data_IF_011389945395
#
_entry.id   IF_011389945395
#
_cell.length_a   1.000
_cell.length_b   1.000
_cell.length_c   1.000
_cell.angle_alpha   90.00
_cell.angle_beta   90.00
_cell.angle_gamma   90.00
#
_symmetry.space_group_name_H-M   'P 1'
#
loop_
_entity.id
_entity.type
_entity.pdbx_description
1 polymer ?
#
# COMPACT_ATOMS: atom_id res chain seq x y z
N UNK A 1 -2.51 -24.88 -16.16
CA UNK A 1 -1.87 -22.88 -16.65
C UNK A 1 -3.13 -22.51 -16.97
N UNK A 2 -4.66 -22.63 -17.22
CA UNK A 2 -5.75 -21.80 -17.69
C UNK A 2 -6.59 -21.08 -16.34
N UNK A 3 -6.36 -21.70 -15.51
CA UNK A 3 -6.48 -21.21 -14.04
C UNK A 3 -5.81 -20.04 -13.82
N UNK A 4 -4.30 -19.91 -13.67
CA UNK A 4 -3.76 -19.02 -13.21
C UNK A 4 -4.24 -17.44 -14.25
N UNK A 5 -3.80 -18.26 -16.11
CA UNK A 5 -4.56 -16.96 -16.81
C UNK A 5 -5.90 -16.17 -16.43
N UNK A 6 -6.99 -17.08 -15.88
CA UNK A 6 -8.44 -16.16 -15.48
C UNK A 6 -7.80 -15.28 -14.05
N UNK A 7 -6.89 -15.42 -13.08
CA UNK A 7 -6.75 -15.16 -12.18
C UNK A 7 -6.23 -13.41 -12.53
N UNK A 8 -5.14 -13.74 -13.00
CA UNK A 8 -4.55 -12.26 -13.62
C UNK A 8 -5.27 -11.68 -14.85
N UNK A 9 -6.08 -12.28 -15.39
CA UNK A 9 -7.35 -11.45 -16.20
C UNK A 9 -7.76 -10.39 -15.18
N UNK A 10 -8.93 -11.07 -14.32
CA UNK A 10 -9.64 -10.99 -13.56
C UNK A 10 -8.85 -9.89 -12.37
N UNK A 11 -7.79 -9.54 -11.75
CA UNK A 11 -7.23 -8.52 -10.76
C UNK A 11 -6.36 -7.60 -12.30
N UNK A 12 -6.37 -7.92 -13.31
CA UNK A 12 -5.89 -6.84 -14.42
C UNK A 12 -7.39 -5.85 -14.85
N UNK A 13 -8.19 -6.47 -14.44
CA UNK A 13 -10.12 -5.99 -15.43
C UNK A 13 -10.16 -5.22 -13.59
N UNK A 14 -9.79 -5.79 -12.66
CA UNK A 14 -10.33 -4.92 -11.32
C UNK A 14 -9.66 -3.73 -11.34
N UNK A 15 -8.31 -3.95 -11.24
CA UNK A 15 -7.30 -3.01 -11.09
C UNK A 15 -7.88 -1.71 -12.44
N UNK A 16 -8.04 -2.12 -13.75
CA UNK A 16 -8.83 -1.27 -14.60
C UNK A 16 -10.02 -0.78 -13.86
N UNK A 17 -10.79 -1.09 -13.72
CA UNK A 17 -12.23 -0.89 -12.97
C UNK A 17 -11.84 0.12 -11.76
N UNK A 18 -11.01 -0.52 -10.94
CA UNK A 18 -10.80 0.52 -9.72
C UNK A 18 -10.43 2.41 -10.47
N UNK A 19 -9.32 1.78 -11.23
CA UNK A 19 -8.56 3.24 -11.67
C UNK A 19 -9.30 4.18 -12.36
N UNK A 20 -10.34 3.44 -13.29
CA UNK A 20 -11.62 4.06 -14.29
C UNK A 20 -12.24 4.35 -13.01
N UNK A 21 -12.76 4.10 -12.26
CA UNK A 21 -13.74 4.83 -11.15
C UNK A 21 -13.10 5.81 -10.21
N UNK A 22 -11.83 6.08 -9.73
CA UNK A 22 -11.15 7.22 -9.19
C UNK A 22 -10.61 7.84 -10.01
N UNK A 23 -10.49 7.50 -11.46
CA UNK A 23 -10.26 8.84 -12.12
C UNK A 23 -11.71 9.00 -12.75
N UNK A 24 -12.19 9.04 -13.54
CA UNK A 24 -13.86 9.64 -14.08
C UNK A 24 -14.70 9.96 -12.82
N UNK A 25 -14.24 9.71 -11.44
CA UNK A 25 -15.20 9.79 -10.07
C UNK A 25 -14.20 11.22 -9.50
N UNK A 26 -15.24 11.82 -8.32
CA UNK A 26 -14.73 12.40 -7.33
C UNK A 26 -14.68 11.82 -5.90
N UNK A 27 -14.59 10.29 -6.06
CA UNK A 27 -14.50 9.49 -5.08
C UNK A 27 -13.48 9.61 -3.96
N UNK A 28 -12.19 9.84 -4.94
CA UNK A 28 -10.83 10.24 -3.59
C UNK A 28 -10.91 11.55 -2.84
N UNK A 29 -11.51 12.43 -3.44
CA UNK A 29 -11.57 13.85 -2.84
C UNK A 29 -12.86 13.40 -1.87
N UNK A 30 -14.14 12.86 -2.39
CA UNK A 30 -15.39 12.94 -1.28
C UNK A 30 -14.51 11.74 -0.22
N UNK A 31 -13.45 10.88 -0.48
CA UNK A 31 -13.40 10.00 0.90
C UNK A 31 -12.11 11.05 1.69
N UNK A 32 -11.19 11.65 1.45
CA UNK A 32 -10.86 12.63 1.79
C UNK A 32 -11.87 14.05 2.41
N UNK A 33 -12.60 14.22 2.33
CA UNK A 33 -13.03 15.71 2.62
C UNK A 33 -13.40 15.29 4.57
N UNK A 34 -14.36 13.45 4.65
CA UNK A 34 -13.94 12.93 5.98
C UNK A 34 -13.37 13.86 7.02
N UNK A 35 -12.21 13.96 6.64
CA UNK A 35 -10.79 14.03 7.52
C UNK A 35 -10.32 15.60 7.44
N UNK A 36 -11.07 16.27 6.80
CA UNK A 36 -10.79 18.39 6.71
C UNK A 36 -11.66 18.60 7.29
N UNK A 37 -11.02 19.73 8.14
CA UNK A 37 -12.11 20.34 8.73
C UNK A 37 -12.24 21.54 8.26
N UNK A 38 -13.76 22.05 8.01
CA UNK A 38 -13.38 23.33 6.63
C UNK A 38 -13.35 24.52 7.67
N UNK A 39 -13.87 24.64 9.05
CA UNK A 39 -13.50 25.98 9.89
C UNK A 39 -12.23 26.21 10.20
N UNK A 40 -11.61 24.85 10.40
CA UNK A 40 -9.62 25.02 10.45
C UNK A 40 -9.06 25.31 9.04
N UNK A 41 -9.70 25.19 8.11
CA UNK A 41 -9.25 24.99 6.60
C UNK A 41 -8.21 24.21 6.86
N UNK A 42 -7.74 22.99 7.35
CA UNK A 42 -6.86 22.09 7.73
C UNK A 42 -7.25 20.34 7.35
N UNK A 43 -6.32 19.45 7.70
CA UNK A 43 -6.36 17.89 8.25
C UNK A 43 -6.52 18.08 10.32
N UNK A 44 -6.88 17.92 11.02
CA UNK A 44 -6.93 18.06 12.18
C UNK A 44 -5.52 17.07 12.88
N UNK A 45 -5.45 16.27 12.49
CA UNK A 45 -4.69 14.75 12.50
C UNK A 45 -3.23 14.87 11.71
N UNK A 46 -3.05 15.58 10.59
CA UNK A 46 -1.90 15.57 10.47
C UNK A 46 -0.54 16.31 11.28
N UNK A 47 -0.70 17.08 12.34
CA UNK A 47 0.76 17.06 13.15
C UNK A 47 0.23 16.71 14.49
N UNK A 48 -0.54 15.52 14.92
CA UNK A 48 -1.21 14.37 16.05
C UNK A 48 -0.27 13.61 16.34
N UNK A 49 0.50 13.79 17.73
CA UNK A 49 1.45 12.85 17.87
C UNK A 49 1.32 11.46 17.81
N UNK A 50 -0.14 11.03 17.71
CA UNK A 50 -0.56 9.34 17.77
C UNK A 50 -0.26 9.15 16.41
N UNK A 51 -0.90 10.41 15.22
CA UNK A 51 -0.78 10.02 14.15
C UNK A 51 1.26 9.72 13.36
N UNK A 52 1.26 11.21 14.03
CA UNK A 52 2.57 10.92 13.07
C UNK A 52 3.38 10.01 13.45
N UNK A 53 3.68 10.08 15.50
CA UNK A 53 4.71 8.94 15.96
C UNK A 53 4.20 7.43 15.46
N UNK A 54 3.26 7.05 16.26
CA UNK A 54 2.62 5.63 16.63
C UNK A 54 2.10 5.41 15.15
N UNK A 55 1.28 5.99 14.18
CA UNK A 55 0.57 5.03 13.35
C UNK A 55 1.53 5.10 11.94
N UNK A 56 2.48 6.96 11.85
CA UNK A 56 3.31 6.93 10.70
C UNK A 56 3.98 6.22 10.69
N UNK A 57 5.23 6.95 11.72
CA UNK A 57 6.48 6.05 12.11
C UNK A 57 6.65 4.72 12.54
N UNK A 58 6.01 4.86 13.32
CA UNK A 58 5.57 3.27 14.14
C UNK A 58 5.65 2.49 13.50
N UNK A 59 4.33 2.33 12.84
CA UNK A 59 3.50 1.69 11.81
C UNK A 59 4.56 0.85 11.04
N UNK A 60 4.81 2.13 10.13
CA UNK A 60 5.82 1.73 9.32
C UNK A 60 7.71 1.23 9.67
N UNK A 61 8.46 1.55 10.46
CA UNK A 61 8.82 0.96 10.83
C UNK A 61 8.92 -0.82 11.53
N UNK A 62 8.03 -0.74 12.10
CA UNK A 62 7.12 -2.23 12.41
C UNK A 62 7.53 -3.07 11.32
N UNK A 63 6.66 -2.73 10.40
CA UNK A 63 6.11 -3.52 8.87
C UNK A 63 7.82 -3.69 8.67
N UNK A 64 8.38 -2.75 8.67
CA UNK A 64 10.26 -3.36 7.69
C UNK A 64 10.69 -3.85 8.62
N UNK A 65 10.84 -3.85 10.31
CA UNK A 65 11.49 -4.86 10.85
C UNK A 65 11.06 -6.35 10.79
N UNK A 66 9.58 -6.65 10.67
CA UNK A 66 8.88 -7.80 10.60
C UNK A 66 9.18 -7.85 9.17
N UNK A 67 9.14 -7.46 8.10
CA UNK A 67 9.52 -8.18 7.04
C UNK A 67 10.83 -8.50 7.07
N UNK A 68 12.32 -7.68 7.39
CA UNK A 68 13.54 -8.56 7.27
C UNK A 68 13.39 -9.73 8.50
N UNK A 69 12.82 -9.57 9.82
CA UNK A 69 12.56 -10.66 10.33
C UNK A 69 11.84 -11.64 9.34
N UNK A 70 11.26 -11.92 9.01
CA UNK A 70 10.42 -13.03 8.17
C UNK A 70 11.17 -13.42 6.92
N UNK A 71 12.41 -12.74 6.65
CA UNK A 71 13.09 -13.17 5.42
C UNK A 71 14.33 -13.65 6.01
N UNK A 72 14.82 -13.01 6.60
CA UNK A 72 15.62 -14.20 7.79
C UNK A 72 15.26 -15.22 8.29
N UNK A 73 14.33 -15.12 9.02
CA UNK A 73 13.68 -16.79 9.12
C UNK A 73 13.34 -17.88 8.05
N UNK A 74 13.10 -16.87 7.10
CA UNK A 74 13.04 -17.85 6.14
C UNK A 74 14.01 -18.23 4.67
N UNK A 75 15.38 -17.43 5.40
CA UNK A 75 16.25 -18.19 4.63
C UNK A 75 16.84 -19.15 5.56
N UNK A 76 16.87 -19.22 6.86
CA UNK A 76 17.27 -20.00 8.03
C UNK A 76 16.71 -21.21 8.01
N UNK A 77 15.04 -20.97 7.31
CA UNK A 77 14.48 -22.40 7.08
C UNK A 77 14.87 -22.72 5.59
N UNK A 78 14.67 -22.54 4.94
CA UNK A 78 15.50 -22.66 3.24
C UNK A 78 17.15 -23.42 3.55
N UNK A 79 17.49 -23.30 4.39
CA UNK A 79 19.02 -23.86 4.69
C UNK A 79 18.68 -25.26 5.34
N UNK A 80 17.99 -25.18 5.52
CA UNK A 80 17.15 -26.72 6.32
C UNK A 80 16.33 -27.76 5.80
N UNK A 81 15.76 -27.48 4.34
CA UNK A 81 14.68 -27.89 4.09
C UNK A 81 15.16 -28.38 2.51
N UNK A 82 14.96 -29.81 1.90
CA UNK A 82 15.32 -29.88 0.77
C UNK A 82 14.04 -30.31 -0.31
N UNK A 83 13.13 -30.17 0.30
CA UNK A 83 11.58 -30.19 -0.10
C UNK A 83 11.34 -28.87 -1.26
N UNK A 84 11.87 -28.94 -2.77
CA UNK A 84 11.34 -28.16 -3.53
C UNK A 84 9.83 -27.33 -3.77
N UNK A 85 9.02 -28.34 -2.73
CA UNK A 85 8.01 -27.50 -3.06
C UNK A 85 7.75 -25.89 -2.12
N UNK A 86 8.25 -26.84 -0.36
CA UNK A 86 8.43 -26.25 0.67
C UNK A 86 9.23 -24.69 -0.39
N UNK A 87 10.68 -24.66 -0.94
CA UNK A 87 11.05 -23.71 -0.96
C UNK A 87 10.59 -23.08 -2.08
N UNK A 88 9.71 -23.35 -2.69
CA UNK A 88 8.70 -22.38 -4.06
C UNK A 88 8.00 -21.44 -3.05
N UNK A 89 7.16 -21.69 -2.50
CA UNK A 89 6.35 -21.26 -1.82
C UNK A 89 6.80 -20.46 -0.51
N UNK A 90 8.25 -20.55 -0.14
CA UNK A 90 8.65 -19.51 0.89
C UNK A 90 9.66 -18.74 -0.04
N UNK A 91 9.92 -18.64 -1.33
CA UNK A 91 11.09 -17.89 -2.06
C UNK A 91 9.58 -16.86 -2.75
N UNK A 92 8.42 -16.98 -3.04
CA UNK A 92 7.06 -16.65 -3.28
C UNK A 92 6.98 -15.77 -2.09
N UNK A 93 6.67 -15.97 -0.91
CA UNK A 93 6.47 -15.25 0.44
C UNK A 93 7.71 -14.50 0.24
N UNK A 94 9.25 -14.38 0.38
CA UNK A 94 10.39 -13.26 0.07
C UNK A 94 10.24 -12.10 -1.17
N UNK A 95 10.17 -12.93 -1.82
CA UNK A 95 9.95 -12.03 -3.30
C UNK A 95 8.44 -11.18 -3.04
N UNK A 96 7.43 -11.34 -2.73
CA UNK A 96 6.50 -10.79 -2.64
C UNK A 96 6.55 -9.55 -1.15
N UNK A 97 7.32 -9.72 -0.37
CA UNK A 97 7.25 -8.99 0.84
C UNK A 97 8.46 -7.84 0.29
N UNK A 98 9.47 -8.03 -1.24
CA UNK A 98 10.58 -6.90 -0.90
C UNK A 98 10.04 -6.29 -2.69
N UNK A 99 9.34 -7.19 -3.19
CA UNK A 99 8.61 -6.31 -4.91
C UNK A 99 7.57 -5.73 -4.74
N UNK A 100 6.53 -5.84 -3.65
CA UNK A 100 5.51 -4.82 -3.36
C UNK A 100 6.10 -3.43 -2.87
N UNK A 101 6.84 -3.60 -1.55
CA UNK A 101 7.36 -1.98 -1.47
C UNK A 101 8.14 -1.35 -2.37
N UNK A 102 8.50 -2.19 -3.30
CA UNK A 102 9.31 -1.72 -4.31
C UNK A 102 8.95 -1.05 -5.41
N UNK A 103 8.14 -1.79 -6.03
CA UNK A 103 7.32 -1.39 -7.20
C UNK A 103 6.31 -0.01 -6.37
N UNK A 104 5.94 0.13 -5.48
CA UNK A 104 4.87 0.77 -5.18
C UNK A 104 5.96 1.88 -4.87
N UNK A 105 6.87 2.15 -4.52
CA UNK A 105 7.94 3.23 -4.40
C UNK A 105 8.27 3.58 -6.11
N UNK A 106 8.96 2.90 -6.83
CA UNK A 106 9.12 3.32 -7.89
C UNK A 106 8.00 4.13 -8.81
N UNK A 107 6.75 3.89 -8.24
CA UNK A 107 5.56 4.25 -9.12
C UNK A 107 5.33 5.60 -8.40
N UNK A 108 5.19 5.39 -7.46
CA UNK A 108 5.35 6.80 -6.67
C UNK A 108 6.57 7.98 -7.44
N UNK A 109 6.97 7.75 -7.90
CA UNK A 109 8.38 8.79 -8.72
C UNK A 109 7.51 8.94 -10.14
N UNK A 110 6.79 8.20 -10.68
CA UNK A 110 5.62 7.91 -11.95
C UNK A 110 5.16 9.09 -11.66
N UNK A 111 4.11 8.58 -11.11
CA UNK A 111 2.53 9.14 -10.97
C UNK A 111 2.51 10.54 -10.27
N UNK A 112 3.44 11.32 -9.57
CA UNK A 112 3.43 12.54 -9.37
C UNK A 112 2.35 13.04 -9.10
N UNK A 113 1.95 12.47 -8.14
CA UNK A 113 0.62 12.60 -7.35
C UNK A 113 0.45 13.59 -5.76
N UNK A 114 0.16 15.09 -5.74
CA UNK A 114 0.43 15.19 -4.43
C UNK A 114 -0.38 14.99 -3.52
N UNK A 115 -0.27 14.96 -2.37
CA UNK A 115 -1.14 14.76 -0.93
C UNK A 115 -2.25 15.84 -0.63
N UNK A 116 -3.12 15.04 -0.02
CA UNK A 116 -4.58 16.28 -0.03
C UNK A 116 -4.40 17.51 0.87
N UNK A 117 -3.85 17.51 1.69
CA UNK A 117 -2.79 18.54 2.08
C UNK A 117 -2.36 19.67 1.41
N UNK A 118 -1.86 19.20 0.48
CA UNK A 118 -1.10 20.27 -0.48
C UNK A 118 -1.87 20.92 -1.46
N UNK A 119 -3.06 20.19 -1.26
CA UNK A 119 -4.38 20.92 -2.28
C UNK A 119 -4.83 22.16 -2.22
N UNK A 120 -5.26 23.20 -2.65
CA UNK A 120 -5.71 24.18 -3.13
C UNK A 120 -6.97 24.01 -2.47
N UNK A 121 -7.92 23.11 -3.15
CA UNK A 121 -9.21 22.99 -2.43
C UNK A 121 -9.15 22.66 -1.00
N UNK A 122 -8.15 22.44 -0.32
CA UNK A 122 -7.67 21.90 1.23
C UNK A 122 -7.02 22.92 1.62
N UNK A 123 -6.78 23.99 1.63
CA UNK A 123 -5.73 25.02 1.74
C UNK A 123 -4.34 25.10 1.56
N UNK A 124 -4.05 24.18 0.61
CA UNK A 124 -2.84 23.97 -0.10
C UNK A 124 -2.26 24.83 -1.55
N UNK A 125 -1.34 24.99 -1.73
CA UNK A 125 -1.46 25.53 -2.87
C UNK A 125 -0.58 25.30 -4.31
N UNK A 126 -1.50 23.64 -4.53
CA UNK A 126 -1.10 22.85 -5.68
C UNK A 126 -2.81 22.19 -6.44
N UNK A 127 -3.10 22.86 -7.50
CA UNK A 127 -4.32 22.08 -8.41
C UNK A 127 -4.33 20.76 -8.13
N UNK A 128 -5.48 20.59 -7.76
CA UNK A 128 -5.75 19.20 -7.90
C UNK A 128 -5.90 18.67 -9.44
N UNK A 129 -5.32 17.42 -9.85
CA UNK A 129 -4.84 16.58 -11.11
C UNK A 129 -5.31 15.48 -10.90
N UNK A 130 -6.10 14.92 -11.52
CA UNK A 130 -6.01 13.36 -12.18
C UNK A 130 -5.14 12.64 -12.24
N UNK A 131 -5.54 11.20 -11.78
CA UNK A 131 -4.10 10.72 -12.02
C UNK A 131 -3.36 9.76 -13.16
N UNK A 132 -4.35 10.23 -14.58
CA UNK A 132 -3.65 10.38 -15.88
C UNK A 132 -3.48 11.79 -16.03
N UNK A 133 -3.80 13.19 -15.37
CA UNK A 133 -3.39 14.17 -15.75
C UNK A 133 -1.61 14.74 -15.75
N UNK A 134 -1.67 15.51 -16.23
CA UNK A 134 0.49 16.07 -16.47
C UNK A 134 -0.17 17.09 -15.40
N UNK A 135 0.68 17.20 -14.35
CA UNK A 135 0.76 18.30 -13.47
C UNK A 135 1.79 19.54 -14.31
N UNK A 136 1.48 20.82 -14.18
CA UNK A 136 1.71 21.75 -15.04
C UNK A 136 3.35 22.13 -14.64
N UNK A 137 4.10 22.08 -15.02
CA UNK A 137 5.93 21.75 -14.62
C UNK A 137 6.47 23.27 -13.66
N UNK A 138 5.48 23.88 -13.32
CA UNK A 138 5.99 25.05 -12.65
C UNK A 138 5.79 24.53 -10.96
N UNK A 139 5.14 22.96 -10.52
CA UNK A 139 4.91 22.56 -9.24
C UNK A 139 5.70 21.65 -8.57
N UNK A 140 6.28 21.55 -7.65
CA UNK A 140 7.54 20.47 -7.33
C UNK A 140 6.41 19.12 -7.56
N UNK A 141 7.35 17.64 -7.40
CA UNK A 141 7.08 17.17 -7.39
C UNK A 141 6.55 16.39 -6.56
N UNK A 142 5.29 15.88 -6.79
CA UNK A 142 4.06 15.16 -5.56
C UNK A 142 4.81 13.38 -5.11
N UNK A 143 4.69 12.98 -4.19
CA UNK A 143 4.78 11.43 -3.58
C UNK A 143 3.82 10.92 -3.36
N UNK A 144 2.48 10.86 -3.26
CA UNK A 144 1.46 10.45 -2.38
C UNK A 144 0.76 9.33 -3.07
N UNK A 145 1.04 9.25 -3.95
CA UNK A 145 0.03 8.11 -4.88
C UNK A 145 1.57 7.04 -5.94
N UNK A 146 0.80 5.97 -5.49
CA UNK A 146 0.24 4.91 -5.07
C UNK A 146 0.41 5.05 -3.70
N UNK A 147 -0.34 4.45 -2.44
CA UNK A 147 -0.07 5.15 -1.29
C UNK A 147 0.98 3.81 -0.59
N UNK A 148 2.69 4.10 -0.45
CA UNK A 148 3.10 3.21 0.22
C UNK A 148 2.94 2.90 1.66
N UNK A 149 2.70 3.64 2.30
CA UNK A 149 2.13 2.66 3.87
C UNK A 149 0.99 1.90 3.77
N UNK A 150 0.13 1.72 3.13
CA UNK A 150 -0.87 0.94 3.06
C UNK A 150 -0.36 -0.24 1.93
N UNK A 151 0.76 -0.39 1.20
CA UNK A 151 1.48 -1.02 0.53
C UNK A 151 2.10 -2.05 1.70
N UNK A 152 3.13 -1.18 2.84
CA UNK A 152 3.45 -1.73 3.72
C UNK A 152 2.99 -2.43 4.57
N UNK A 153 1.58 -2.89 4.47
CA UNK A 153 -0.07 -3.60 5.55
C UNK A 153 0.19 -4.69 4.31
N UNK A 154 -0.31 -4.18 3.37
CA UNK A 154 -0.63 -5.30 2.31
C UNK A 154 0.62 -6.31 1.81
N UNK A 155 1.49 -5.96 1.76
CA UNK A 155 2.58 -6.94 1.48
C UNK A 155 2.66 -8.16 2.18
N UNK A 156 2.12 -8.43 3.02
CA UNK A 156 1.84 -9.70 3.83
C UNK A 156 0.54 -10.26 3.12
N UNK A 157 0.10 -10.03 2.07
CA UNK A 157 -0.66 -10.94 1.37
C UNK A 157 0.08 -12.12 1.04
N UNK A 158 1.32 -12.15 0.07
CA UNK A 158 2.67 -12.64 -0.32
C UNK A 158 3.04 -13.63 0.41
N UNK A 159 2.75 -13.58 1.88
CA UNK A 159 3.01 -14.84 2.74
C UNK A 159 1.31 -15.58 2.92
N UNK A 160 0.14 -15.05 2.61
CA UNK A 160 -0.81 -15.56 3.17
C UNK A 160 -1.01 -16.33 1.49
N UNK A 161 -0.74 -15.61 0.13
CA UNK A 161 -0.49 -16.73 -0.97
C UNK A 161 0.50 -18.08 -0.90
N UNK A 162 1.42 -17.91 -0.65
CA UNK A 162 2.92 -18.26 -0.28
C UNK A 162 2.63 -19.82 0.60
N UNK A 163 1.80 -19.34 1.75
CA UNK A 163 1.65 -20.49 2.94
C UNK A 163 -0.05 -21.53 2.77
N UNK A 164 -0.66 -20.62 1.30
CA UNK A 164 -2.46 -20.97 1.64
C UNK A 164 -2.40 -22.81 1.30
N UNK A 165 -1.67 -23.39 0.02
CA UNK A 165 -1.66 -24.98 -0.16
C UNK A 165 -0.65 -25.72 1.34
N UNK A 166 0.06 -25.28 1.80
CA UNK A 166 1.00 -25.85 2.69
C UNK A 166 0.52 -26.01 3.96
N UNK A 167 0.28 -24.21 5.01
CA UNK A 167 -0.06 -24.50 5.87
C UNK A 167 -1.21 -22.92 5.99
N UNK A 168 -2.81 -23.85 5.95
CA UNK A 168 -3.78 -22.28 5.40
C UNK A 168 -4.13 -21.88 6.61
N UNK A 169 -3.76 -22.58 8.14
CA UNK A 169 -4.11 -21.72 9.21
C UNK A 169 -3.11 -20.67 9.60
N UNK A 170 -2.07 -20.80 8.76
CA UNK A 170 -1.21 -19.74 9.26
C UNK A 170 -1.30 -18.75 8.05
N UNK A 171 -1.54 -19.09 6.43
CA UNK A 171 -2.23 -18.32 5.69
C UNK A 171 -3.10 -17.30 5.90
N UNK A 172 -4.34 -18.06 6.95
CA UNK A 172 -5.44 -17.25 6.76
C UNK A 172 -4.85 -15.81 8.09
N UNK A 173 -4.08 -15.97 9.03
CA UNK A 173 -3.37 -14.95 10.01
C UNK A 173 -2.78 -14.11 9.38
N UNK A 174 -1.81 -14.18 8.28
CA UNK A 174 -1.12 -13.36 6.82
C UNK A 174 -1.86 -12.48 6.18
N UNK A 175 -3.48 -13.11 6.04
CA UNK A 175 -4.15 -12.34 5.10
C UNK A 175 -4.82 -11.76 6.03
N UNK A 176 -5.44 -11.74 7.12
CA UNK A 176 -6.16 -10.93 8.05
C UNK A 176 -5.32 -9.78 8.51
N UNK A 177 -3.82 -10.02 8.88
CA UNK A 177 -2.73 -9.33 9.11
C UNK A 177 -2.69 -7.76 8.32
N UNK A 178 -2.28 -8.77 7.07
CA UNK A 178 -2.65 -7.52 5.23
C UNK A 178 -3.49 -6.81 5.52
N UNK A 179 -5.14 -7.04 5.46
CA UNK A 179 -6.05 -6.29 5.40
C UNK A 179 -6.16 -5.45 6.51
N UNK A 180 -6.25 -6.08 7.68
CA UNK A 180 -5.95 -4.91 8.76
C UNK A 180 -4.77 -3.91 8.99
N UNK A 181 -3.39 -4.07 8.42
CA UNK A 181 -2.44 -3.35 8.57
C UNK A 181 -2.67 -2.59 7.30
N UNK A 182 -2.67 -3.30 6.04
CA UNK A 182 -3.29 -2.13 5.18
C UNK A 182 -4.03 -1.29 4.65
N UNK A 183 -5.50 -1.48 5.62
CA UNK A 183 -6.54 -0.20 5.86
C UNK A 183 -6.20 0.41 7.07
N UNK A 184 -5.37 0.15 7.78
CA UNK A 184 -5.29 0.87 9.15
C UNK A 184 -4.02 1.92 8.43
N UNK A 185 -3.30 1.25 7.95
CA UNK A 185 -1.83 2.66 7.34
C UNK A 185 -2.79 3.13 6.37
N UNK A 186 -3.47 2.79 5.68
CA UNK A 186 -4.02 3.88 4.63
C UNK A 186 -4.49 4.68 5.34
N UNK A 187 -6.07 4.50 5.77
CA UNK A 187 -7.13 5.61 6.71
C UNK A 187 -5.96 6.20 7.38
N UNK A 188 -5.06 6.27 8.01
CA UNK A 188 -4.47 6.41 8.78
C UNK A 188 -3.31 7.85 8.00
N UNK A 189 -3.13 7.32 6.97
CA UNK A 189 -2.51 8.53 6.03
C UNK A 189 -3.60 9.18 4.97
N UNK A 190 -4.76 9.33 5.08
CA UNK A 190 -5.93 9.93 4.55
C UNK A 190 -6.56 10.82 5.76
N UNK A 191 -6.04 10.84 6.90
CA UNK A 191 -6.21 11.63 8.03
C UNK A 191 -5.33 12.66 8.38
N UNK A 192 -4.30 11.92 7.61
CA UNK A 192 -3.21 13.27 7.77
C UNK A 192 -3.20 14.68 6.80
#
# INVERSE_FOLDING_TARGET
>A
MPWVNKQIIFLLITAFLLLGVFELTSLDIWLVQYFFDPTLGKFPYQNHPIFTKILHHGLKTLMYVMGVLSIVVSIWFLKKTKNVLTIRHVLVGIVGVVLIPALVASLKHLTNKHCPWSLDMFGGAIPYTGLLDALPANYPRGQCFPAGHAAGGFMWFSWAIALWSIQPKVARIFFWLAIFFGFLMGIARMAQ
#
